data_IF_095800497109
#
_entry.id   IF_095800497109
#
_cell.length_a   1.000
_cell.length_b   1.000
_cell.length_c   1.000
_cell.angle_alpha   90.00
_cell.angle_beta   90.00
_cell.angle_gamma   90.00
#
_symmetry.space_group_name_H-M   'P 1'
#
loop_
_entity.id
_entity.type
_entity.pdbx_description
1 polymer ?
#
# COMPACT_ATOMS: atom_id res chain seq x y z
N UNK A 1 46.28 -16.95 -48.90
CA UNK A 1 45.92 -17.96 -47.79
C UNK A 1 45.64 -17.70 -46.73
N UNK A 2 44.34 -17.94 -46.71
CA UNK A 2 43.55 -17.26 -45.70
C UNK A 2 43.73 -17.83 -43.88
N UNK A 3 43.62 -17.45 -42.58
CA UNK A 3 43.73 -18.10 -41.69
C UNK A 3 43.66 -16.75 -40.74
N UNK A 4 42.51 -16.00 -40.04
CA UNK A 4 42.04 -16.24 -38.70
C UNK A 4 42.02 -15.80 -37.93
N UNK A 5 42.68 -14.37 -37.48
CA UNK A 5 42.57 -13.95 -35.77
C UNK A 5 40.91 -14.26 -35.64
N UNK A 6 40.37 -14.60 -34.63
CA UNK A 6 39.55 -15.37 -33.80
C UNK A 6 38.88 -14.03 -32.77
N UNK A 7 38.19 -13.12 -32.93
CA UNK A 7 37.23 -11.71 -32.80
C UNK A 7 37.01 -12.80 -31.07
N UNK A 8 37.85 -12.37 -29.90
CA UNK A 8 36.86 -12.60 -28.92
C UNK A 8 35.80 -12.21 -28.58
N UNK A 9 34.83 -12.71 -28.12
CA UNK A 9 32.92 -12.13 -28.26
C UNK A 9 33.23 -11.83 -26.87
N UNK A 10 33.10 -10.22 -26.81
CA UNK A 10 33.15 -9.34 -25.93
C UNK A 10 32.10 -9.64 -24.83
N UNK A 11 32.39 -9.86 -23.71
CA UNK A 11 31.49 -10.59 -22.95
C UNK A 11 30.44 -9.91 -22.25
N UNK A 12 29.20 -9.70 -23.49
CA UNK A 12 28.14 -8.69 -22.74
C UNK A 12 27.34 -9.57 -22.12
N UNK A 13 27.80 -10.21 -21.29
CA UNK A 13 26.96 -10.53 -20.24
C UNK A 13 26.98 -9.30 -19.12
N UNK A 14 26.95 -7.93 -19.48
CA UNK A 14 26.14 -7.26 -18.99
C UNK A 14 24.98 -7.36 -19.32
N UNK A 15 24.21 -8.44 -19.40
CA UNK A 15 22.66 -8.49 -18.95
C UNK A 15 22.55 -6.95 -18.20
N UNK A 16 21.32 -5.95 -18.45
CA UNK A 16 21.16 -5.22 -17.40
C UNK A 16 20.89 -6.01 -16.25
N UNK A 17 21.40 -5.35 -15.63
CA UNK A 17 21.21 -5.35 -13.81
C UNK A 17 19.75 -4.64 -13.99
N UNK A 18 18.48 -5.48 -14.59
CA UNK A 18 17.24 -4.99 -14.61
C UNK A 18 17.14 -3.94 -13.11
N UNK A 19 16.94 -3.17 -13.53
CA UNK A 19 16.16 -2.31 -11.67
C UNK A 19 15.26 -2.68 -11.67
N UNK A 20 15.15 -3.70 -10.40
CA UNK A 20 13.81 -4.53 -10.11
C UNK A 20 12.54 -3.76 -10.06
N UNK A 21 11.45 -3.76 -10.51
CA UNK A 21 10.34 -2.47 -9.86
C UNK A 21 9.94 -2.84 -8.89
N UNK A 22 9.76 -2.13 -7.73
CA UNK A 22 9.17 -2.03 -6.98
C UNK A 22 7.98 -1.27 -6.60
N UNK A 23 7.22 -1.50 -5.42
CA UNK A 23 6.42 -0.29 -4.74
C UNK A 23 7.03 0.18 -2.95
N UNK A 24 6.42 1.57 -3.35
CA UNK A 24 6.82 1.93 -2.14
C UNK A 24 5.55 2.57 -1.81
N UNK A 25 5.22 2.68 -0.24
CA UNK A 25 4.05 2.78 0.39
C UNK A 25 4.19 3.81 1.65
N UNK A 26 3.82 5.11 1.26
CA UNK A 26 3.56 6.47 1.82
C UNK A 26 2.18 6.82 2.17
N UNK A 27 2.15 8.11 2.68
CA UNK A 27 0.91 8.01 3.16
C UNK A 27 0.30 8.75 4.50
N UNK A 28 -0.31 8.90 5.34
CA UNK A 28 -0.54 9.75 6.70
C UNK A 28 -1.10 7.82 7.28
N UNK A 29 -1.80 6.89 6.45
CA UNK A 29 -1.53 5.65 7.43
C UNK A 29 -0.38 4.70 7.57
N UNK A 30 0.85 5.53 6.76
CA UNK A 30 2.32 5.09 7.15
C UNK A 30 2.98 5.57 8.46
N UNK A 31 3.92 5.00 9.36
CA UNK A 31 4.23 3.75 9.64
C UNK A 31 3.04 2.88 10.10
N UNK A 32 1.75 3.98 11.09
CA UNK A 32 0.73 3.70 11.93
C UNK A 32 -0.53 4.07 12.09
N UNK A 33 -1.43 3.94 12.45
CA UNK A 33 -2.73 4.24 12.94
C UNK A 33 -2.62 3.82 14.35
N UNK A 34 -4.26 4.59 14.93
CA UNK A 34 -4.86 4.34 15.87
C UNK A 34 -6.16 3.99 15.35
N UNK A 35 -6.91 2.59 15.74
CA UNK A 35 -8.59 2.66 16.14
C UNK A 35 -9.27 3.56 15.58
N UNK A 36 -8.97 4.84 16.26
CA UNK A 36 -9.92 6.13 16.69
C UNK A 36 -9.51 6.83 15.39
N UNK A 37 -8.43 6.99 14.71
CA UNK A 37 -8.38 7.19 13.31
C UNK A 37 -8.88 6.89 12.24
N UNK A 38 -8.72 5.79 12.13
CA UNK A 38 -9.91 4.87 11.41
C UNK A 38 -11.35 5.40 10.86
N UNK A 39 -11.73 4.97 12.62
CA UNK A 39 -12.75 5.59 12.96
C UNK A 39 -13.15 6.61 11.93
N UNK A 40 -12.80 8.01 12.20
CA UNK A 40 -12.86 8.91 11.65
C UNK A 40 -12.56 9.08 10.11
N UNK A 41 -11.68 8.17 9.92
CA UNK A 41 -11.55 8.27 8.06
C UNK A 41 -10.48 9.35 8.03
N UNK A 42 -10.48 9.59 6.39
CA UNK A 42 -9.72 10.29 5.91
C UNK A 42 -8.27 10.25 5.50
N UNK A 43 -8.13 8.65 5.94
CA UNK A 43 -6.24 8.57 6.12
C UNK A 43 -6.14 8.07 4.52
N UNK A 44 -5.05 7.89 4.02
CA UNK A 44 -4.72 8.10 2.66
C UNK A 44 -3.38 6.86 3.00
N UNK A 45 -3.42 6.13 1.63
CA UNK A 45 -2.31 5.33 1.27
C UNK A 45 -1.69 5.58 0.06
N UNK A 46 -0.29 6.15 -0.23
CA UNK A 46 0.38 6.53 -1.53
C UNK A 46 1.19 5.68 -1.81
N UNK A 47 0.67 5.11 -3.27
CA UNK A 47 1.95 3.77 -3.93
C UNK A 47 2.12 4.59 -5.24
N UNK A 48 3.76 4.69 -4.89
CA UNK A 48 4.82 4.90 -5.64
C UNK A 48 5.29 3.53 -6.48
N UNK A 49 5.25 3.27 -7.99
CA UNK A 49 6.19 2.44 -8.53
C UNK A 49 7.33 3.06 -8.66
N UNK A 50 8.45 1.93 -8.96
CA UNK A 50 9.80 2.64 -9.50
C UNK A 50 9.55 0.96 -10.37
N UNK A 51 10.22 1.69 -12.16
CA UNK A 51 10.79 0.81 -12.71
C UNK A 51 9.30 -0.18 -13.45
N UNK A 52 7.99 0.28 -12.60
CA UNK A 52 7.02 0.05 -13.57
C UNK A 52 5.94 1.55 -13.90
N UNK A 53 4.76 1.03 -14.68
CA UNK A 53 3.81 2.17 -14.41
C UNK A 53 2.41 1.78 -14.01
N UNK A 54 1.49 2.11 -13.85
CA UNK A 54 0.28 1.89 -13.43
C UNK A 54 -0.08 1.83 -15.30
N UNK A 55 -1.11 0.92 -15.39
CA UNK A 55 -2.13 1.24 -16.20
C UNK A 55 -2.89 2.05 -16.97
N UNK A 56 -2.97 2.13 -18.63
CA UNK A 56 -3.72 3.84 -19.00
C UNK A 56 -4.79 4.05 -18.04
N UNK A 57 -4.87 5.04 -17.94
CA UNK A 57 -5.80 6.33 -17.11
C UNK A 57 -7.52 5.72 -17.91
N UNK A 58 -8.36 6.26 -17.47
CA UNK A 58 -9.77 6.41 -17.74
C UNK A 58 -10.11 4.18 -17.23
N UNK A 59 -10.84 3.80 -18.28
CA UNK A 59 -11.71 2.60 -17.93
C UNK A 59 -10.68 1.68 -17.55
N UNK A 60 -9.37 1.59 -18.22
CA UNK A 60 -8.33 0.34 -18.07
C UNK A 60 -8.15 0.46 -16.21
N UNK A 61 -7.76 1.62 -16.09
CA UNK A 61 -7.24 1.56 -14.54
C UNK A 61 -8.48 1.82 -13.81
N UNK A 62 -9.87 2.25 -14.02
CA UNK A 62 -10.72 2.46 -13.38
C UNK A 62 -11.34 1.01 -13.06
N UNK A 63 -11.01 0.02 -14.08
CA UNK A 63 -11.03 -1.57 -13.76
C UNK A 63 -10.59 -2.07 -12.83
N UNK A 64 -9.27 -1.37 -12.25
CA UNK A 64 -8.29 -2.10 -10.99
C UNK A 64 -8.61 -1.81 -9.74
N UNK A 65 -9.05 -0.76 -9.37
CA UNK A 65 -9.39 0.10 -8.31
C UNK A 65 -9.96 -0.94 -7.45
N UNK A 66 -11.00 -2.06 -7.70
CA UNK A 66 -11.37 -2.92 -6.69
C UNK A 66 -10.11 -3.48 -6.20
N UNK A 67 -9.00 -4.39 -7.22
CA UNK A 67 -8.37 -5.59 -7.34
C UNK A 67 -7.05 -4.58 -6.03
N UNK A 68 -6.66 -3.16 -6.24
CA UNK A 68 -6.30 -2.31 -5.30
C UNK A 68 -6.43 -2.44 -3.73
N UNK A 69 -7.69 -1.59 -3.66
CA UNK A 69 -8.23 -1.90 -2.73
C UNK A 69 -8.20 -2.93 -1.75
N UNK A 70 -8.18 -4.51 -2.43
CA UNK A 70 -8.27 -5.78 -2.17
C UNK A 70 -6.75 -6.00 -2.09
N UNK A 71 -6.16 -5.26 -2.48
CA UNK A 71 -4.94 -5.52 -2.00
C UNK A 71 -4.58 -5.27 -0.47
N UNK A 72 -4.92 -4.25 0.09
CA UNK A 72 -4.72 -3.65 1.30
C UNK A 72 -5.52 -4.96 1.83
N UNK A 73 -4.60 -5.79 2.81
CA UNK A 73 -4.86 -6.72 3.03
C UNK A 73 -4.55 -7.23 4.74
N UNK A 74 -5.33 -7.44 5.86
CA UNK A 74 -4.83 -7.32 7.16
C UNK A 74 -4.37 -8.74 7.63
N UNK A 75 -3.54 -9.12 7.97
CA UNK A 75 -2.97 -10.59 8.47
C UNK A 75 -4.01 -11.08 9.68
N UNK A 76 -4.86 -10.27 10.26
CA UNK A 76 -5.54 -10.50 11.14
C UNK A 76 -7.40 -10.38 10.37
N UNK A 77 -8.31 -11.27 11.16
CA UNK A 77 -9.31 -11.68 9.92
C UNK A 77 -10.00 -11.52 11.33
N UNK A 78 -10.61 -9.99 11.89
CA UNK A 78 -11.52 -10.00 13.01
C UNK A 78 -12.74 -9.35 12.30
N UNK A 79 -13.92 -9.38 12.78
CA UNK A 79 -15.29 -9.42 12.62
C UNK A 79 -15.52 -7.94 12.15
N UNK A 80 -15.25 -7.26 12.89
CA UNK A 80 -15.02 -5.98 12.75
C UNK A 80 -13.24 -4.82 12.24
N UNK A 81 -12.95 -5.65 12.03
CA UNK A 81 -11.45 -5.43 12.01
C UNK A 81 -11.49 -4.85 10.43
N UNK A 82 -10.07 -4.35 10.00
CA UNK A 82 -9.58 -3.50 9.04
C UNK A 82 -10.72 -4.36 7.23
N UNK A 83 -10.15 -5.63 7.49
CA UNK A 83 -10.80 -6.81 6.09
C UNK A 83 -12.01 -6.33 5.94
N UNK A 84 -12.69 -6.41 7.43
CA UNK A 84 -14.42 -6.17 6.84
C UNK A 84 -15.14 -4.58 7.39
N UNK A 85 -14.18 -3.79 7.82
CA UNK A 85 -15.44 -2.64 8.27
C UNK A 85 -14.44 -1.39 7.30
N UNK A 86 -12.68 -1.81 6.52
CA UNK A 86 -12.40 -0.54 5.97
C UNK A 86 -12.35 -1.18 4.61
N UNK A 87 -11.35 -2.15 3.74
CA UNK A 87 -11.15 -2.89 2.83
C UNK A 87 -12.69 -3.51 2.06
N UNK A 88 -13.31 -4.18 2.71
CA UNK A 88 -14.64 -4.51 2.33
C UNK A 88 -15.62 -3.74 1.96
N UNK A 89 -15.81 -2.75 2.65
CA UNK A 89 -16.48 -1.60 2.31
C UNK A 89 -16.28 -0.40 1.65
N UNK A 90 -15.01 -0.19 1.40
CA UNK A 90 -14.41 1.27 0.88
C UNK A 90 -15.00 1.03 -0.78
N UNK A 91 -15.05 2.63 -1.99
CA UNK A 91 -15.71 2.70 -2.72
C UNK A 91 -14.23 2.49 -3.65
N UNK A 92 -14.49 2.51 -4.91
CA UNK A 92 -13.58 2.52 -5.78
C UNK A 92 -13.23 3.64 -6.13
N UNK A 93 -14.34 4.80 -5.30
CA UNK A 93 -14.22 6.38 -6.05
C UNK A 93 -12.67 6.57 -5.18
N UNK A 94 -12.39 5.90 -3.77
CA UNK A 94 -11.11 6.46 -2.78
C UNK A 94 -9.53 6.54 -3.73
N UNK A 95 -10.24 5.57 -4.99
CA UNK A 95 -8.36 4.87 -5.55
C UNK A 95 -8.46 5.97 -6.89
N UNK A 96 -7.22 7.14 -6.73
CA UNK A 96 -6.92 8.07 -7.39
C UNK A 96 -5.25 7.96 -7.85
N UNK A 97 -5.42 7.74 -9.41
CA UNK A 97 -4.07 7.98 -9.71
C UNK A 97 -3.68 9.33 -10.32
N UNK A 98 -2.92 9.23 -9.57
CA UNK A 98 -2.54 11.24 -9.53
C UNK A 98 -1.43 11.48 -10.76
N UNK A 99 -0.55 10.02 -11.26
CA UNK A 99 0.46 9.86 -12.06
C UNK A 99 0.65 8.78 -12.86
N UNK A 100 1.64 8.30 -13.92
CA UNK A 100 1.68 6.86 -14.13
C UNK A 100 2.30 6.07 -13.12
N UNK A 101 2.95 6.62 -12.07
CA UNK A 101 3.97 5.94 -11.22
C UNK A 101 3.05 6.03 -9.60
N UNK A 102 2.01 6.56 -9.74
CA UNK A 102 1.70 7.50 -8.02
C UNK A 102 0.28 7.23 -8.20
N UNK A 103 -0.59 6.46 -7.13
CA UNK A 103 -1.53 6.21 -6.31
C UNK A 103 -2.00 6.51 -5.15
N UNK A 104 -3.25 7.24 -5.21
CA UNK A 104 -3.88 7.59 -3.52
C UNK A 104 -4.97 6.51 -3.56
N UNK A 105 -4.95 6.12 -2.38
CA UNK A 105 -6.40 5.73 -1.98
C UNK A 105 -6.30 6.49 -0.56
N UNK A 106 -7.38 7.03 -0.63
CA UNK A 106 -8.01 7.50 0.70
C UNK A 106 -9.12 6.68 1.19
N UNK A 107 -9.19 6.72 2.46
CA UNK A 107 -9.67 5.51 3.37
C UNK A 107 -11.15 5.95 3.96
N UNK A 108 -12.57 5.75 3.70
CA UNK A 108 -13.57 6.37 4.00
C UNK A 108 -13.68 6.11 6.05
N UNK A 109 -14.34 6.86 6.82
CA UNK A 109 -14.37 6.80 8.13
C UNK A 109 -15.18 5.66 8.12
N UNK A 110 -14.66 4.38 8.99
CA UNK A 110 -15.47 3.50 9.35
C UNK A 110 -15.71 3.71 10.46
N UNK A 111 -16.97 4.02 10.78
CA UNK A 111 -17.54 4.34 12.10
C UNK A 111 -17.57 2.59 13.20
N UNK A 112 -17.74 1.72 12.37
CA UNK A 112 -17.55 0.13 13.57
C UNK A 112 -16.38 -0.79 13.68
N UNK A 113 -15.32 0.01 13.18
CA UNK A 113 -14.21 -0.47 13.12
C UNK A 113 -13.66 -0.33 15.11
N UNK A 114 -13.71 -2.01 14.85
CA UNK A 114 -12.81 -2.25 16.35
C UNK A 114 -12.18 -3.09 15.72
N UNK A 115 -10.90 -3.38 17.21
CA UNK A 115 -9.90 -4.38 16.87
C UNK A 115 -9.99 -4.88 18.14
N UNK A 116 -9.41 -6.36 18.36
CA UNK A 116 -8.72 -6.70 19.65
C UNK A 116 -7.36 -7.32 19.87
N UNK A 117 -6.46 -6.76 18.80
CA UNK A 117 -5.07 -6.78 18.85
C UNK A 117 -4.46 -5.73 17.68
N UNK A 118 -3.44 -5.46 18.07
CA UNK A 118 -2.56 -4.54 16.94
C UNK A 118 -2.92 -5.20 15.42
N UNK A 119 -3.30 -4.73 13.98
CA UNK A 119 -3.65 -5.57 12.60
C UNK A 119 -1.92 -4.97 11.92
N UNK A 120 -1.84 -5.27 11.34
CA UNK A 120 -0.70 -5.38 10.30
C UNK A 120 -1.14 -5.58 9.32
N UNK A 121 -1.18 -4.45 7.68
CA UNK A 121 -1.55 -4.19 6.60
C UNK A 121 -0.50 -4.30 6.08
N UNK A 122 -1.05 -4.92 5.12
CA UNK A 122 0.02 -5.41 3.69
C UNK A 122 -1.22 -5.00 2.44
N UNK A 123 -0.11 -3.72 1.74
CA UNK A 123 -0.67 -3.57 -0.09
C UNK A 123 0.31 -4.51 -0.75
N UNK A 124 -0.74 -5.17 -1.34
CA UNK A 124 -0.17 -6.24 -2.78
C UNK A 124 -0.98 -5.58 -3.78
N UNK A 125 0.73 -5.00 -4.77
CA UNK A 125 -0.30 -4.20 -5.88
C UNK A 125 -0.59 -5.19 -7.11
N UNK A 126 -1.91 -5.31 -7.51
CA UNK A 126 -2.11 -7.04 -8.61
C UNK A 126 -1.26 -6.17 -9.70
N UNK A 127 -0.86 -7.58 -10.29
CA UNK A 127 -0.23 -7.48 -11.23
C UNK A 127 -0.71 -6.91 -12.56
N UNK A 128 -2.21 -7.26 -12.83
CA UNK A 128 -3.29 -6.75 -13.89
C UNK A 128 -3.15 -5.28 -13.74
N UNK A 129 -3.04 -4.32 -12.72
CA UNK A 129 -2.85 -2.79 -12.46
C UNK A 129 -1.25 -2.56 -12.88
N UNK A 130 -0.25 -3.32 -13.45
CA UNK A 130 0.89 -2.51 -13.74
C UNK A 130 0.87 -3.03 -15.62
N UNK A 131 1.52 -2.55 -15.95
CA UNK A 131 1.93 -2.27 -17.25
C UNK A 131 3.09 -3.12 -18.04
N UNK A 132 3.60 -3.27 -16.97
CA UNK A 132 5.43 -4.79 -17.79
C UNK A 132 5.03 -5.78 -16.43
N UNK A 133 5.04 -6.05 -15.29
CA UNK A 133 5.30 -6.84 -14.37
C UNK A 133 3.55 -7.67 -15.00
N UNK A 134 4.07 -8.91 -15.02
CA UNK A 134 3.18 -10.20 -14.77
C UNK A 134 2.88 -10.73 -13.95
N UNK A 135 3.52 -10.23 -12.32
CA UNK A 135 3.32 -10.49 -10.84
C UNK A 135 3.45 -9.55 -9.89
N UNK A 136 2.16 -10.20 -8.98
CA UNK A 136 2.08 -8.77 -7.86
C UNK A 136 3.40 -8.77 -7.04
N UNK A 137 3.47 -6.95 -7.15
CA UNK A 137 4.47 -6.67 -6.11
C UNK A 137 3.58 -6.08 -4.52
N UNK A 138 4.63 -6.34 -3.81
CA UNK A 138 4.37 -6.35 -2.55
C UNK A 138 5.06 -4.93 -2.44
N UNK A 139 4.16 -4.10 -1.74
CA UNK A 139 4.61 -3.10 -1.62
C UNK A 139 5.41 -2.44 -0.15
N UNK A 140 6.16 -2.10 -0.43
CA UNK A 140 7.15 -1.73 1.17
C UNK A 140 7.01 0.10 1.93
N UNK A 141 7.15 -0.07 3.64
CA UNK A 141 6.77 -1.11 4.30
C UNK A 141 5.27 -1.04 4.44
N UNK A 142 4.94 -2.09 5.40
CA UNK A 142 3.47 -2.63 6.06
C UNK A 142 3.19 -1.37 6.83
N UNK A 143 1.99 -1.59 7.28
CA UNK A 143 1.52 -0.35 8.43
C UNK A 143 0.65 -1.14 9.46
N UNK A 144 0.54 -0.74 10.51
CA UNK A 144 0.23 -1.01 11.78
C UNK A 144 -0.81 -0.20 12.21
N UNK A 145 -2.10 -1.07 12.84
CA UNK A 145 -3.17 -0.22 13.28
C UNK A 145 -2.89 -0.77 14.87
N UNK A 146 -2.91 0.61 15.43
CA UNK A 146 -2.60 -0.17 17.24
C UNK A 146 -4.55 -0.02 17.86
N UNK A 147 -4.57 -1.08 18.30
CA UNK A 147 -5.02 -1.28 19.17
C UNK A 147 -5.48 -0.38 20.71
N UNK A 148 -6.72 0.01 20.56
CA UNK A 148 -7.00 0.80 21.64
C UNK A 148 -7.98 0.64 22.65
N UNK A 149 -8.44 -0.95 22.56
CA UNK A 149 -9.33 -1.31 23.47
C UNK A 149 -8.77 -2.10 25.08
N UNK A 150 -7.10 -1.18 25.09
CA UNK A 150 -6.93 -1.54 26.55
C UNK A 150 -6.59 -0.35 27.30
N UNK A 151 -6.34 1.11 26.51
CA UNK A 151 -6.12 2.10 27.20
C UNK A 151 -7.09 2.91 27.21
N UNK A 152 -7.53 2.57 29.13
CA UNK A 152 -8.23 3.40 29.59
C UNK A 152 -7.61 5.43 29.44
N UNK A 153 -8.71 5.76 29.11
CA UNK A 153 -8.70 7.24 28.94
C UNK A 153 -8.62 8.06 30.22
N UNK A 154 -8.76 7.42 31.51
CA UNK A 154 -8.87 8.09 32.46
C UNK A 154 -6.63 8.45 32.74
N UNK A 155 -5.95 7.89 31.92
CA UNK A 155 -4.08 8.24 31.86
C UNK A 155 -4.18 8.91 30.76
N UNK A 156 -4.78 9.21 29.87
CA UNK A 156 -4.25 10.63 28.79
C UNK A 156 -4.36 12.04 29.46
N UNK A 157 -5.50 12.09 30.82
CA UNK A 157 -5.68 13.52 30.83
C UNK A 157 -4.79 13.77 32.28
N UNK A 158 -3.37 13.68 31.90
CA UNK A 158 -2.74 14.51 32.75
C UNK A 158 -0.85 14.54 32.40
N UNK A 159 -0.91 14.80 31.14
CA UNK A 159 0.50 15.56 30.59
C UNK A 159 0.26 16.98 30.21
N UNK A 160 -0.78 17.86 30.06
CA UNK A 160 -0.53 18.83 29.70
C UNK A 160 -1.06 19.80 30.96
N UNK A 161 -0.40 19.78 31.90
CA UNK A 161 -1.01 20.96 33.08
C UNK A 161 0.14 20.69 34.23
N UNK A 162 1.53 20.34 34.26
CA UNK A 162 1.97 21.68 35.15
C UNK A 162 2.94 22.69 34.45
N UNK A 163 2.53 23.58 34.15
CA UNK A 163 3.70 24.73 34.15
C UNK A 163 3.21 25.35 35.18
N UNK A 164 3.66 25.62 36.51
CA UNK A 164 3.94 26.60 37.07
C UNK A 164 5.57 27.43 37.55
#
# INVERSE_FOLDING_TARGET
MARLGRAFPSNRLLRRVGVLAYAVLTGTTVPADLESEIVTGTRTSIITLTNDTWVAAGGTFNAQRQAIIDGFDSAQAEAAGWNAEVRDKELVGAVVRTSATVVTVTWAAAGAYVITADETITCTVPAAALTTLAVDLIATPTFEITNEGGISIASLRLLRGVGH
#
